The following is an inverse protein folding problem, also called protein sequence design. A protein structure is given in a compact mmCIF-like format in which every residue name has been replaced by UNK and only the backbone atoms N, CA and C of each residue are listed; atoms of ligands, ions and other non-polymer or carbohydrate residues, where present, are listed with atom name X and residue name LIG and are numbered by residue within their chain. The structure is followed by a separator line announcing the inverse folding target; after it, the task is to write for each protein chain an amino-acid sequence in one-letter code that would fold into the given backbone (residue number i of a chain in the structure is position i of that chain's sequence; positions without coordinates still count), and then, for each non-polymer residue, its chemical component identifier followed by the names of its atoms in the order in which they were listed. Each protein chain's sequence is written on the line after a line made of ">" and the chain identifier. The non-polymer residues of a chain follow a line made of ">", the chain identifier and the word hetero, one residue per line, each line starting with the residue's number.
data_IF_561049815185
#
_entry.id   IF_561049815185
#
_cell.length_a   1.000
_cell.length_b   1.000
_cell.length_c   1.000
_cell.angle_alpha   90.00
_cell.angle_beta   90.00
_cell.angle_gamma   90.00
#
_symmetry.space_group_name_H-M   'P 1'
#
loop_
_entity.id
_entity.type
_entity.pdbx_description
1 polymer ?
#
# COMPACT_ATOMS: atom_id res chain seq x y z
N UNK A 1 17.81 0.55 27.69
CA UNK A 1 17.92 0.07 26.56
C UNK A 1 17.99 1.44 25.50
N UNK A 2 18.37 0.96 24.03
CA UNK A 2 18.06 2.36 22.70
C UNK A 2 16.55 2.32 22.70
N UNK A 3 15.97 3.34 22.71
CA UNK A 3 14.26 3.28 21.87
C UNK A 3 14.44 2.74 20.66
N UNK A 4 13.52 1.90 20.41
CA UNK A 4 13.04 1.09 19.21
C UNK A 4 13.02 2.29 17.99
N UNK A 5 13.52 2.38 16.79
CA UNK A 5 12.91 2.98 15.78
C UNK A 5 12.23 2.91 14.58
N UNK A 6 11.13 3.38 14.30
CA UNK A 6 10.26 2.64 13.92
C UNK A 6 9.95 4.04 12.37
N UNK A 7 10.53 3.64 11.23
CA UNK A 7 10.26 4.46 10.11
C UNK A 7 9.08 3.85 8.84
N UNK A 8 7.98 4.65 8.93
CA UNK A 8 7.09 4.25 7.84
C UNK A 8 7.18 4.87 6.57
N UNK A 9 7.44 4.15 5.70
CA UNK A 9 7.28 4.54 4.05
C UNK A 9 6.03 4.20 3.67
N UNK A 10 5.47 4.75 2.27
CA UNK A 10 4.33 4.56 1.71
C UNK A 10 4.06 5.77 0.83
N UNK A 11 2.38 5.66 0.82
CA UNK A 11 1.95 6.75 0.23
C UNK A 11 0.98 7.48 0.96
N UNK A 12 -0.70 7.62 0.40
CA UNK A 12 -1.57 8.51 1.31
C UNK A 12 -1.76 7.60 2.31
N UNK A 13 -2.16 6.44 2.11
CA UNK A 13 -2.57 5.06 2.95
C UNK A 13 -1.46 5.44 3.90
N UNK A 14 -0.46 5.15 4.27
CA UNK A 14 0.61 5.41 5.58
C UNK A 14 1.26 6.93 5.97
N UNK A 15 0.54 7.50 4.83
CA UNK A 15 0.76 9.23 5.50
C UNK A 15 -0.70 9.49 7.04
N UNK A 16 -1.51 8.47 6.63
CA UNK A 16 -2.95 8.48 7.23
C UNK A 16 -3.71 8.94 6.98
N UNK A 17 -3.69 9.79 5.35
CA UNK A 17 -5.43 10.19 5.17
C UNK A 17 -6.30 9.54 5.26
N UNK A 18 -7.35 10.10 6.39
CA UNK A 18 -8.49 9.79 6.39
C UNK A 18 -8.67 9.94 7.91
N UNK A 19 -7.54 10.26 8.65
CA UNK A 19 -7.83 10.20 10.48
C UNK A 19 -6.97 11.43 11.32
N UNK A 20 -7.49 12.42 10.50
CA UNK A 20 -7.22 13.67 10.87
C UNK A 20 -6.98 14.09 12.50
N UNK A 21 -6.06 14.10 12.99
CA UNK A 21 -6.05 15.14 14.46
C UNK A 21 -4.99 16.37 14.31
N UNK A 22 -6.16 17.51 15.03
CA UNK A 22 -5.82 18.96 14.61
C UNK A 22 -5.50 19.51 12.87
N UNK A 23 -4.13 19.70 12.46
CA UNK A 23 -4.29 19.68 10.99
C UNK A 23 -3.28 18.78 10.47
N UNK A 24 -2.91 18.11 10.95
CA UNK A 24 -2.19 16.43 10.57
C UNK A 24 -2.92 15.17 10.35
N UNK A 25 -2.33 14.50 9.51
CA UNK A 25 -2.83 12.92 9.45
C UNK A 25 -1.89 12.27 10.31
N UNK A 26 -2.96 11.21 11.24
CA UNK A 26 -2.31 10.55 12.06
C UNK A 26 -2.46 9.13 11.61
N UNK A 27 -2.89 8.33 10.82
CA UNK A 27 -2.65 7.34 10.41
C UNK A 27 -2.23 5.49 11.45
N UNK A 28 -2.26 4.92 10.63
CA UNK A 28 -2.16 3.76 10.79
C UNK A 28 -0.68 3.12 11.96
N UNK A 29 0.04 3.65 11.43
CA UNK A 29 1.88 3.50 11.60
C UNK A 29 2.06 4.70 12.83
N UNK A 30 1.49 5.37 12.90
CA UNK A 30 1.18 6.05 14.03
C UNK A 30 0.90 5.60 15.37
N UNK A 31 -0.51 4.82 15.13
CA UNK A 31 -1.31 4.35 15.74
C UNK A 31 -0.93 3.01 16.94
N UNK A 32 0.19 2.29 15.43
CA UNK A 32 1.16 1.29 15.86
C UNK A 32 2.01 1.58 16.69
N UNK A 33 3.08 2.91 16.64
CA UNK A 33 4.16 2.65 17.58
C UNK A 33 4.17 2.89 18.26
N UNK A 34 3.33 2.79 19.51
CA UNK A 34 3.16 2.43 21.14
C UNK A 34 3.06 1.13 21.32
N UNK A 35 2.53 0.86 20.25
CA UNK A 35 2.47 -0.71 20.75
C UNK A 35 3.85 -1.63 20.53
N UNK A 36 4.85 -0.61 19.90
CA UNK A 36 6.13 -2.04 19.26
C UNK A 36 7.07 -1.73 20.78
N UNK A 37 7.10 -1.08 21.89
CA UNK A 37 7.90 -0.84 22.83
C UNK A 37 7.03 -0.82 23.92
N UNK A 38 7.60 -1.70 25.45
CA UNK A 38 6.59 -0.98 27.15
C UNK A 38 6.35 0.45 26.95
N UNK A 39 5.28 0.62 27.81
CA UNK A 39 4.85 1.96 28.03
C UNK A 39 6.02 3.10 28.64
N UNK A 40 7.44 2.50 29.31
CA UNK A 40 8.40 3.21 30.13
C UNK A 40 9.29 3.42 29.32
N UNK A 41 9.30 2.82 27.74
CA UNK A 41 10.35 3.10 26.53
C UNK A 41 9.93 3.54 25.21
N UNK A 42 9.90 4.72 25.03
CA UNK A 42 9.55 5.46 24.33
C UNK A 42 9.81 5.01 22.61
N UNK A 43 8.92 5.01 21.93
CA UNK A 43 9.77 4.66 20.30
C UNK A 43 9.62 6.03 19.51
N UNK A 44 10.84 5.95 18.68
CA UNK A 44 11.42 7.11 17.78
C UNK A 44 10.29 6.69 16.76
N UNK A 45 9.63 7.50 16.35
CA UNK A 45 8.86 6.71 15.41
C UNK A 45 9.07 8.11 14.04
N UNK A 46 9.39 7.57 12.81
CA UNK A 46 9.08 8.94 11.72
C UNK A 46 8.70 8.07 10.57
N UNK A 47 7.43 9.46 9.78
CA UNK A 47 6.51 9.06 8.92
C UNK A 47 7.32 9.80 7.73
N UNK A 48 7.71 9.13 6.65
CA UNK A 48 8.03 9.28 5.40
C UNK A 48 7.13 9.06 4.23
N UNK A 49 6.07 8.81 4.26
CA UNK A 49 5.04 8.85 3.42
C UNK A 49 4.36 9.67 3.04
N UNK A 50 4.17 9.60 1.55
CA UNK A 50 3.91 11.01 0.42
C UNK A 50 2.47 10.63 -0.21
N UNK A 51 1.86 11.44 -0.34
CA UNK A 51 0.53 10.99 -1.40
C UNK A 51 0.95 11.02 -2.26
N UNK A 52 0.55 10.15 -2.97
CA UNK A 52 0.40 9.99 -4.28
C UNK A 52 1.73 9.29 -5.06
N UNK A 53 2.30 8.96 -3.82
CA UNK A 53 3.65 8.29 -4.34
C UNK A 53 3.86 6.99 -4.74
N UNK A 54 4.67 6.81 -5.58
CA UNK A 54 4.64 4.91 -6.57
C UNK A 54 5.72 4.59 -5.91
N UNK A 55 5.99 3.36 -6.16
CA UNK A 55 7.25 2.28 -5.54
C UNK A 55 8.90 2.84 -5.96
N UNK A 56 8.56 3.67 -7.00
CA UNK A 56 10.15 4.43 -7.57
C UNK A 56 9.95 5.79 -6.67
N UNK A 57 8.88 6.83 -5.99
CA UNK A 57 9.45 7.77 -5.27
C UNK A 57 9.93 6.73 -3.38
N UNK A 58 9.27 5.72 -3.13
CA UNK A 58 9.73 5.09 -2.01
C UNK A 58 11.18 4.92 -2.74
N UNK A 59 11.78 3.84 -3.27
CA UNK A 59 13.41 3.88 -3.78
C UNK A 59 13.92 4.50 -3.63
N UNK A 60 13.52 5.62 -4.50
CA UNK A 60 14.34 6.82 -5.07
C UNK A 60 14.86 7.92 -3.74
N UNK A 61 13.87 8.20 -3.04
CA UNK A 61 13.43 9.37 -1.93
C UNK A 61 13.35 8.88 -0.58
N UNK A 62 12.16 8.10 0.10
CA UNK A 62 12.30 7.24 1.02
C UNK A 62 13.16 6.45 1.59
N UNK A 63 13.72 5.46 0.98
CA UNK A 63 14.59 4.56 1.29
C UNK A 63 16.05 5.30 1.54
N UNK A 64 16.25 5.98 0.75
CA UNK A 64 18.01 6.60 1.67
C UNK A 64 17.73 7.38 3.02
N UNK A 65 16.31 7.99 3.20
CA UNK A 65 15.98 8.82 4.08
C UNK A 65 15.79 8.13 5.13
N UNK A 66 15.25 6.98 5.31
CA UNK A 66 14.88 6.07 5.72
C UNK A 66 16.46 5.42 6.56
N UNK A 67 17.18 4.95 5.47
CA UNK A 67 18.36 3.88 6.14
C UNK A 67 19.04 5.25 6.75
N UNK A 68 18.70 6.26 6.70
CA UNK A 68 19.69 7.44 7.55
C UNK A 68 19.43 7.58 9.12
N UNK A 69 17.95 6.82 9.26
CA UNK A 69 17.29 7.13 10.40
C UNK A 69 17.91 5.78 11.10
N UNK A 70 18.53 4.75 10.65
CA UNK A 70 18.67 2.95 11.56
C UNK A 70 17.41 2.42 12.22
N UNK A 71 16.49 2.62 11.24
CA UNK A 71 15.26 1.97 11.71
C UNK A 71 15.32 0.10 12.02
N UNK A 72 14.85 0.04 13.59
CA UNK A 72 15.15 -1.17 13.70
C UNK A 72 13.47 -2.11 12.74
N UNK A 73 12.47 -1.03 12.84
CA UNK A 73 11.18 -1.72 12.08
C UNK A 73 11.18 -0.44 10.98
N UNK A 74 10.65 -1.26 9.84
CA UNK A 74 10.48 -0.23 8.55
C UNK A 74 9.09 -1.14 8.01
N UNK A 75 7.98 0.25 8.10
CA UNK A 75 7.06 -0.41 6.91
C UNK A 75 7.01 0.35 5.47
N UNK A 76 6.41 -0.67 4.69
CA UNK A 76 6.86 -0.28 3.07
C UNK A 76 5.28 -0.96 2.32
N UNK A 77 4.39 0.00 2.68
CA UNK A 77 2.76 -0.43 1.89
C UNK A 77 2.81 1.11 0.99
N UNK A 78 2.85 0.31 -0.48
CA UNK A 78 3.11 1.14 -1.21
C UNK A 78 2.74 0.04 -2.87
N UNK A 79 2.00 0.89 -3.85
CA UNK A 79 1.99 0.18 -5.15
C UNK A 79 0.38 0.62 -5.69
N UNK A 80 -0.27 0.91 -4.86
CA UNK A 80 -1.96 0.92 -5.78
C UNK A 80 -1.91 2.41 -6.31
N UNK A 81 -0.96 3.26 -6.23
CA UNK A 81 -0.71 4.43 -7.31
C UNK A 81 0.30 4.38 -8.56
N UNK A 82 0.89 3.15 -8.40
CA UNK A 82 1.30 2.74 -9.52
C UNK A 82 0.36 1.95 -10.46
N UNK A 83 -0.90 1.50 -10.15
CA UNK A 83 -1.64 0.77 -10.64
C UNK A 83 -2.75 1.58 -11.47
N UNK A 84 -2.61 3.00 -11.52
CA UNK A 84 -3.50 4.10 -11.77
C UNK A 84 -2.77 5.07 -12.39
N UNK A 85 -1.64 4.76 -13.03
CA UNK A 85 -0.70 5.68 -13.62
C UNK A 85 -0.64 5.04 -14.85
N UNK A 86 -0.44 5.51 -16.00
CA UNK A 86 -0.56 5.01 -17.62
C UNK A 86 1.07 4.27 -17.63
N UNK A 87 2.27 4.48 -16.82
CA UNK A 87 2.77 3.95 -16.89
C UNK A 87 3.13 2.42 -16.07
N UNK A 88 2.19 2.05 -15.47
CA UNK A 88 2.22 0.67 -14.85
C UNK A 88 3.07 -0.14 -15.62
N UNK A 89 4.32 -0.90 -15.22
CA UNK A 89 5.14 -1.75 -14.96
C UNK A 89 5.04 -2.92 -13.70
N UNK A 90 4.78 -3.86 -13.90
CA UNK A 90 4.73 -4.97 -12.66
C UNK A 90 6.36 -5.13 -13.22
N UNK A 91 7.00 -5.32 -14.10
CA UNK A 91 8.62 -5.58 -13.36
C UNK A 91 9.23 -4.65 -13.23
N UNK A 92 9.18 -3.14 -12.82
CA UNK A 92 9.44 -1.97 -12.71
C UNK A 92 8.89 -2.31 -11.21
N UNK A 93 7.50 -2.44 -11.00
CA UNK A 93 7.26 -2.90 -9.27
C UNK A 93 7.76 -3.39 -8.96
N UNK A 94 8.13 -4.91 -9.48
CA UNK A 94 9.13 -6.11 -8.73
C UNK A 94 10.38 -5.06 -8.69
N UNK A 95 11.31 -5.12 -9.24
CA UNK A 95 12.25 -4.96 -8.91
C UNK A 95 13.31 -3.80 -8.09
N UNK A 96 12.02 -3.10 -7.68
CA UNK A 96 12.13 -1.50 -7.16
C UNK A 96 11.65 -1.96 -5.66
N UNK A 97 10.81 -3.15 -5.48
CA UNK A 97 10.24 -3.61 -4.19
C UNK A 97 11.51 -4.59 -3.65
N UNK A 98 11.46 -5.12 -4.86
CA UNK A 98 13.09 -6.38 -4.24
C UNK A 98 14.00 -5.30 -3.89
N UNK A 99 14.55 -4.47 -4.32
CA UNK A 99 15.59 -3.46 -3.84
C UNK A 99 15.29 -2.98 -2.41
N UNK A 100 14.14 -2.09 -2.39
CA UNK A 100 13.79 -1.54 -1.31
C UNK A 100 13.59 -2.53 0.01
N UNK A 101 13.11 -3.63 0.09
CA UNK A 101 13.22 -4.83 1.29
C UNK A 101 14.45 -5.04 1.71
N UNK A 102 15.90 -5.70 0.16
CA UNK A 102 16.86 -5.66 0.57
C UNK A 102 17.74 -5.19 1.40
N UNK A 103 17.54 -3.64 0.82
CA UNK A 103 18.11 -2.48 1.51
C UNK A 103 18.05 -2.36 2.91
N UNK A 104 16.76 -2.63 3.63
CA UNK A 104 16.55 -2.39 4.81
C UNK A 104 17.02 -3.97 5.03
N UNK A 105 16.62 -5.18 5.07
CA UNK A 105 17.22 -6.52 5.72
C UNK A 105 18.43 -6.94 5.68
N UNK A 106 19.37 -5.81 4.62
CA UNK A 106 20.98 -6.13 4.81
C UNK A 106 21.09 -5.46 5.81
N UNK A 107 19.90 -4.27 6.70
CA UNK A 107 20.52 -3.81 8.08
C UNK A 107 19.14 -4.55 8.99
N UNK A 108 19.53 -6.01 9.10
CA UNK A 108 18.52 -6.27 9.82
C UNK A 108 17.60 -6.03 10.45
N UNK A 109 16.47 -4.65 9.79
CA UNK A 109 15.70 -4.17 10.32
C UNK A 109 14.48 -5.09 9.61
N UNK A 110 13.39 -5.18 10.63
CA UNK A 110 12.27 -6.07 10.30
C UNK A 110 11.48 -5.36 9.32
N UNK A 111 10.87 -5.47 8.42
CA UNK A 111 9.98 -5.14 7.29
C UNK A 111 8.41 -5.28 7.32
N UNK A 112 7.51 -4.64 7.35
CA UNK A 112 6.32 -4.84 7.09
C UNK A 112 5.90 -4.24 6.38
N UNK A 113 4.84 -4.76 5.42
CA UNK A 113 4.28 -5.20 4.45
C UNK A 113 2.78 -5.44 4.56
N UNK A 114 1.90 -5.23 2.82
CA UNK A 114 0.67 -5.53 2.95
C UNK A 114 0.06 -5.79 1.38
N UNK A 115 -0.46 -6.49 1.16
CA UNK A 115 -1.51 -6.50 0.11
C UNK A 115 -2.38 -5.81 0.70
N UNK A 116 -3.13 -5.43 -0.87
CA UNK A 116 -4.03 -4.09 -0.52
C UNK A 116 -5.13 -4.54 -1.34
N UNK A 117 -6.30 -4.11 -1.05
CA UNK A 117 -7.40 -4.13 -1.69
C UNK A 117 -7.67 -3.73 -3.34
N UNK A 118 -8.66 -4.00 -4.45
CA UNK A 118 -8.73 -3.53 -5.80
C UNK A 118 -8.66 -1.99 -5.49
N UNK A 119 -8.47 -1.10 -6.26
CA UNK A 119 -8.82 0.78 -5.79
C UNK A 119 -10.01 0.52 -7.11
N UNK A 120 -10.35 -0.20 -7.87
CA UNK A 120 -11.58 -0.35 -8.84
C UNK A 120 -12.19 -0.85 -8.26
N UNK A 121 -13.02 -1.25 -7.64
CA UNK A 121 -14.05 -2.15 -6.60
C UNK A 121 -14.25 -0.80 -5.90
N UNK A 122 -13.33 -0.11 -4.60
CA UNK A 122 -13.73 0.98 -3.93
C UNK A 122 -13.99 1.85 -4.40
N UNK A 123 -13.92 2.33 -5.92
CA UNK A 123 -14.43 3.42 -6.25
C UNK A 123 -15.53 2.94 -6.74
N UNK A 124 -16.22 1.70 -7.10
CA UNK A 124 -17.58 1.66 -7.47
C UNK A 124 -17.50 1.91 -9.53
N UNK A 125 -15.96 1.55 -9.41
CA UNK A 125 -16.37 1.65 -11.11
C UNK A 125 -17.24 0.50 -11.28
N UNK A 126 -17.60 0.79 -12.27
CA UNK A 126 -18.01 -0.07 -13.90
C UNK A 126 -17.34 -0.83 -14.12
N UNK A 127 -17.26 -2.42 -14.20
CA UNK A 127 -17.12 -3.37 -14.25
C UNK A 127 -15.72 -3.75 -15.51
N UNK A 128 -16.37 -2.58 -16.80
CA UNK A 128 -14.94 -2.85 -17.74
C UNK A 128 -13.66 -1.74 -17.54
N UNK A 129 -13.81 -0.77 -16.14
CA UNK A 129 -12.62 -0.32 -15.53
C UNK A 129 -12.40 -0.72 -14.41
N UNK A 130 -13.32 -1.58 -13.43
CA UNK A 130 -12.39 -2.01 -12.27
C UNK A 130 -11.47 -3.31 -13.37
N UNK A 131 -12.15 -4.45 -13.75
CA UNK A 131 -11.15 -5.55 -14.13
C UNK A 131 -9.96 -5.21 -14.02
N UNK A 132 -9.60 -3.83 -15.29
CA UNK A 132 -8.48 -3.93 -15.53
C UNK A 132 -7.68 -3.33 -14.49
N UNK A 133 -8.24 -2.55 -13.09
CA UNK A 133 -7.34 -2.04 -12.22
C UNK A 133 -7.27 -3.05 -11.26
N UNK A 134 -8.69 -3.94 -11.33
CA UNK A 134 -8.61 -5.36 -10.52
C UNK A 134 -7.42 -6.18 -10.42
N UNK A 135 -6.75 -6.44 -11.80
CA UNK A 135 -5.75 -7.29 -12.44
C UNK A 135 -4.29 -6.73 -12.25
N UNK A 136 -4.27 -5.03 -12.28
CA UNK A 136 -3.06 -4.57 -11.78
C UNK A 136 -2.43 -4.71 -10.68
N UNK A 137 -3.67 -4.50 -9.85
CA UNK A 137 -3.37 -4.85 -8.11
C UNK A 137 -3.22 -6.39 -7.34
N UNK A 138 -4.11 -7.11 -8.42
CA UNK A 138 -3.61 -8.51 -8.18
C UNK A 138 -2.05 -8.74 -8.67
N UNK A 139 -1.18 -8.34 -9.81
CA UNK A 139 -0.23 -8.45 -9.90
C UNK A 139 0.61 -7.79 -8.74
N UNK A 140 0.25 -6.34 -8.10
CA UNK A 140 1.51 -5.86 -7.06
C UNK A 140 0.99 -6.72 -5.81
N UNK A 141 0.12 -7.34 -5.73
CA UNK A 141 -0.11 -7.98 -4.42
C UNK A 141 0.66 -9.51 -4.85
N UNK A 142 0.70 -10.05 -5.37
CA UNK A 142 1.06 -11.25 -6.06
C UNK A 142 3.05 -10.84 -5.54
N UNK A 143 3.28 -9.86 -6.22
CA UNK A 143 4.57 -9.54 -5.89
C UNK A 143 5.31 -9.13 -5.07
N UNK A 144 4.01 -8.20 -3.78
CA UNK A 144 4.25 -8.48 -2.73
C UNK A 144 4.47 -9.69 -1.82
N UNK A 145 3.63 -10.63 -2.34
CA UNK A 145 3.67 -11.89 -1.69
C UNK A 145 4.88 -12.59 -2.35
N UNK A 146 5.29 -12.81 -3.38
CA UNK A 146 6.74 -13.23 -3.43
C UNK A 146 7.95 -12.79 -2.69
N UNK A 147 7.86 -11.38 -2.71
CA UNK A 147 8.86 -10.19 -2.18
C UNK A 147 8.63 -10.63 -0.62
N UNK A 148 7.71 -10.42 0.13
CA UNK A 148 7.94 -10.76 1.57
C UNK A 148 8.19 -12.32 1.72
N UNK A 149 7.14 -13.76 1.49
CA UNK A 149 8.64 -14.59 1.51
C UNK A 149 9.91 -14.84 1.74
N UNK A 150 10.94 -14.06 0.11
CA UNK A 150 11.71 -13.74 -0.24
C UNK A 150 12.56 -13.32 0.91
N UNK A 151 12.21 -12.32 1.32
CA UNK A 151 13.32 -11.41 2.11
C UNK A 151 12.76 -11.55 3.73
N UNK A 152 11.52 -12.10 4.11
CA UNK A 152 11.30 -12.84 5.78
C UNK A 152 10.33 -11.53 6.38
N UNK A 153 9.58 -10.84 4.92
CA UNK A 153 9.00 -9.42 5.65
C UNK A 153 8.04 -10.17 6.61
N UNK A 154 7.27 -9.19 7.54
CA UNK A 154 5.91 -9.51 8.18
C UNK A 154 4.72 -8.61 7.17
N UNK A 155 3.96 -9.39 6.72
CA UNK A 155 3.02 -9.43 5.28
C UNK A 155 1.67 -9.57 5.94
N UNK A 156 1.15 -8.46 5.72
CA UNK A 156 -0.40 -8.44 6.47
C UNK A 156 -1.06 -8.41 4.98
N UNK A 157 -2.72 -8.84 5.62
CA UNK A 157 -3.25 -9.53 4.14
C UNK A 157 -4.27 -8.77 4.12
N UNK A 158 -4.52 -7.46 3.83
CA UNK A 158 -5.80 -6.72 4.32
C UNK A 158 -6.07 -6.53 2.76
N UNK A 159 -6.16 -7.13 2.09
CA UNK A 159 -6.95 -7.36 0.67
C UNK A 159 -8.58 -8.08 1.15
N UNK A 160 -8.53 -9.31 2.29
CA UNK A 160 -9.53 -9.57 2.24
C UNK A 160 -10.93 -8.95 2.89
N UNK A 161 -11.95 -9.59 2.14
CA UNK A 161 -13.27 -8.92 1.90
C UNK A 161 -13.89 -8.53 3.45
N UNK A 162 -13.96 -9.24 4.25
CA UNK A 162 -14.84 -8.99 5.39
C UNK A 162 -14.54 -7.80 6.01
N UNK A 163 -13.24 -6.84 6.03
CA UNK A 163 -13.29 -5.36 6.59
C UNK A 163 -13.55 -4.28 5.54
N UNK A 164 -13.65 -4.75 4.42
CA UNK A 164 -13.23 -3.62 3.57
C UNK A 164 -14.91 -3.91 3.21
N UNK A 165 -15.74 -4.32 3.38
CA UNK A 165 -16.99 -3.68 3.12
C UNK A 165 -17.95 -2.93 4.32
N UNK A 166 -17.29 -3.02 5.41
CA UNK A 166 -17.86 -2.22 6.37
C UNK A 166 -17.42 -0.83 5.66
N UNK A 167 -18.74 0.10 5.47
CA UNK A 167 -18.42 1.54 4.93
C UNK A 167 -17.87 2.49 6.36
N UNK A 168 -18.20 1.92 7.42
CA UNK A 168 -17.32 2.93 8.39
C UNK A 168 -15.66 2.80 8.79
N UNK A 169 -15.31 1.94 7.92
CA UNK A 169 -13.88 1.91 8.15
C UNK A 169 -12.61 2.97 6.89
N UNK A 170 -13.88 3.48 6.37
CA UNK A 170 -13.40 4.15 5.22
C UNK A 170 -14.19 5.73 5.16
N UNK A 171 -13.05 6.51 4.65
CA UNK A 171 -13.00 7.90 4.93
C UNK A 171 -14.04 8.10 4.41
N UNK A 172 -14.39 9.89 3.94
CA UNK A 172 -15.45 10.40 3.03
C UNK A 172 -15.48 10.09 1.73
N UNK A 173 -14.35 9.87 1.19
CA UNK A 173 -13.07 9.95 -0.01
C UNK A 173 -13.86 8.30 -0.71
N UNK A 174 -13.83 6.91 0.17
CA UNK A 174 -14.23 5.72 -0.15
C UNK A 174 -13.00 5.20 -0.75
N UNK A 175 -11.72 5.49 -0.22
CA UNK A 175 -10.66 5.24 -0.98
C UNK A 175 -9.68 4.78 -0.17
N UNK A 176 -9.39 5.87 0.71
CA UNK A 176 -8.78 5.75 2.08
C UNK A 176 -9.37 5.30 3.54
N UNK A 177 -8.76 4.74 4.31
CA UNK A 177 -9.22 4.20 5.64
C UNK A 177 -9.60 5.60 6.40
N UNK A 178 -10.46 5.75 7.11
CA UNK A 178 -10.99 6.38 7.82
C UNK A 178 -10.09 6.43 9.37
N UNK A 179 -10.19 7.03 10.25
CA UNK A 179 -9.82 6.48 11.38
C UNK A 179 -9.74 5.46 12.11
N UNK A 180 -11.25 4.32 12.11
CA UNK A 180 -11.54 3.10 12.51
C UNK A 180 -10.81 2.19 11.42
N UNK A 181 -10.80 2.52 10.11
CA UNK A 181 -9.86 1.38 9.14
C UNK A 181 -8.33 1.38 9.60
N UNK A 182 -7.76 2.41 10.14
CA UNK A 182 -6.33 2.86 10.31
C UNK A 182 -6.37 2.58 11.85
N UNK A 183 -7.27 2.36 12.55
CA UNK A 183 -6.82 1.74 13.77
C UNK A 183 -6.60 -0.13 13.76
N UNK A 184 -7.61 -0.56 12.74
CA UNK A 184 -8.19 -2.13 12.54
C UNK A 184 -6.61 -2.47 11.74
N UNK A 185 -5.78 -1.19 10.72
CA UNK A 185 -4.46 -2.17 10.01
C UNK A 185 -3.08 -1.63 11.08
N UNK A 186 -3.34 -0.82 12.02
CA UNK A 186 -2.49 -0.96 13.28
C UNK A 186 -2.70 -1.83 14.49
N UNK A 187 -4.05 -2.51 14.44
CA UNK A 187 -4.49 -3.74 15.35
C UNK A 187 -3.95 -4.94 14.31
N UNK A 188 -4.03 -4.70 13.39
CA UNK A 188 -3.52 -5.98 12.70
C UNK A 188 -1.79 -6.46 12.59
N UNK A 189 -1.07 -5.24 12.10
CA UNK A 189 0.48 -5.13 12.40
C UNK A 189 1.06 -5.69 13.69
N UNK A 190 0.02 -4.90 14.51
CA UNK A 190 0.49 -5.14 16.12
C UNK A 190 0.31 -6.51 16.53
N UNK A 191 -1.12 -7.43 15.90
CA UNK A 191 -0.78 -8.93 16.26
C UNK A 191 0.27 -9.80 15.73
N UNK A 192 0.35 -9.60 14.85
CA UNK A 192 1.62 -10.20 13.81
C UNK A 192 3.24 -9.40 14.42
N UNK A 193 3.48 -8.89 15.18
CA UNK A 193 4.48 -8.39 15.38
C UNK A 193 4.70 -9.36 16.94
N UNK A 194 3.48 -9.12 17.96
CA UNK A 194 3.19 -9.61 18.93
C UNK A 194 3.39 -11.45 19.27
N UNK A 195 2.93 -11.98 17.83
CA UNK A 195 3.24 -13.17 17.59
C UNK A 195 4.49 -14.13 17.36
N UNK A 196 5.46 -12.55 16.41
CA UNK A 196 6.66 -12.75 16.34
C UNK A 196 7.67 -12.53 17.46
N UNK A 197 6.95 -11.93 18.75
CA UNK A 197 7.91 -11.50 19.86
C UNK A 197 8.47 -10.39 19.42
N UNK A 198 8.29 -9.13 18.54
CA UNK A 198 8.70 -8.05 18.15
C UNK A 198 7.63 -7.02 18.38
N UNK A 199 6.52 -6.89 19.15
CA UNK A 199 6.22 -5.62 20.35
C UNK A 199 5.63 -6.56 21.48
N UNK A 200 6.19 -5.64 22.22
CA UNK A 200 5.56 -5.97 23.71
C UNK A 200 4.91 -4.91 24.46
N UNK A 201 4.62 -3.74 23.69
CA UNK A 201 3.63 -2.54 24.26
C UNK A 201 2.27 -2.86 24.41
N UNK A 202 1.52 -1.77 24.38
CA UNK A 202 0.10 -1.93 24.97
C UNK A 202 -0.29 -1.87 23.14
N UNK A 203 -1.79 -3.08 22.95
CA UNK A 203 -2.33 -3.19 21.78
C UNK A 203 -3.25 -2.17 21.76
N UNK A 204 -2.89 -1.54 20.75
CA UNK A 204 -3.45 -0.22 19.82
C UNK A 204 -5.24 -0.38 20.14
N UNK A 205 -5.73 0.92 20.27
CA UNK A 205 -7.25 0.97 20.62
C UNK A 205 -7.93 0.51 19.61
N UNK A 206 -9.31 -0.35 19.70
CA UNK A 206 -9.86 -0.73 18.63
C UNK A 206 -10.94 0.78 18.30
N UNK A 207 -11.02 1.50 19.41
CA UNK A 207 -12.43 2.43 19.44
C UNK A 207 -12.18 3.69 18.84
N UNK A 208 -12.62 4.27 17.59
CA UNK A 208 -12.14 5.35 17.37
C UNK A 208 -12.75 6.61 18.19
N UNK A 209 -12.34 7.50 17.98
CA UNK A 209 -12.14 8.62 19.04
C UNK A 209 -13.43 9.60 18.27
N UNK A 210 -13.42 9.64 16.68
CA UNK A 210 -14.19 10.92 16.29
C UNK A 210 -15.36 9.60 15.55
N UNK A 211 -16.34 10.23 14.64
CA UNK A 211 -17.67 10.39 14.38
C UNK A 211 -17.61 10.08 12.91
N UNK A 212 -17.66 8.92 12.22
CA UNK A 212 -17.46 8.28 10.62
C UNK A 212 -18.06 9.28 9.90
N UNK A 213 -17.69 9.88 8.93
CA UNK A 213 -17.89 10.80 8.08
C UNK A 213 -19.27 10.72 7.72
N UNK A 214 -20.10 12.09 7.69
CA UNK A 214 -21.29 12.30 7.51
C UNK A 214 -21.41 12.40 5.76
N UNK A 215 -22.62 11.86 5.20
CA UNK A 215 -22.74 12.28 3.66
C UNK A 215 -22.66 13.51 3.06
N UNK A 216 -22.77 14.32 4.06
CA UNK A 216 -22.53 16.17 3.31
C UNK A 216 -20.94 16.33 3.66
N UNK A 217 -20.41 15.38 4.35
CA UNK A 217 -18.49 15.43 4.36
C UNK A 217 -17.86 15.14 2.90
N UNK A 218 -18.56 13.91 2.68
CA UNK A 218 -18.30 12.98 1.65
C UNK A 218 -18.69 14.18 0.02
N UNK A 219 -19.55 14.62 0.25
CA UNK A 219 -20.12 15.73 -1.06
C UNK A 219 -19.50 16.45 -0.77
N UNK A 220 -18.89 17.29 -0.01
CA UNK A 220 -17.83 17.98 0.28
C UNK A 220 -16.64 18.02 -0.21
N UNK A 221 -16.17 16.83 -0.11
CA UNK A 221 -14.73 16.14 -0.69
C UNK A 221 -14.91 16.22 -1.70
N UNK A 222 -15.70 15.41 -2.10
CA UNK A 222 -15.75 15.19 -4.06
C UNK A 222 -15.72 16.58 -4.73
N UNK A 223 -16.63 18.21 -3.87
CA UNK A 223 -17.01 19.27 -4.78
C UNK A 223 -15.68 19.94 -4.29
N UNK A 224 -14.06 20.03 -3.28
CA UNK A 224 -12.81 20.36 -2.83
C UNK A 224 -11.89 19.31 -3.70
N UNK A 225 -11.45 18.98 -2.95
CA UNK A 225 -10.03 17.77 -3.06
C UNK A 225 -10.13 16.97 -3.99
N UNK A 226 -11.74 16.20 -4.00
CA UNK A 226 -11.82 15.05 -5.33
C UNK A 226 -11.58 15.86 -6.65
N UNK A 227 -12.22 16.92 -6.69
CA UNK A 227 -12.02 18.11 -8.17
C UNK A 227 -10.82 17.56 -8.38
N UNK A 228 -9.45 18.48 -7.74
CA UNK A 228 -8.47 18.47 -8.07
C UNK A 228 -7.93 17.19 -8.46
N UNK A 229 -8.08 16.15 -7.74
CA UNK A 229 -7.75 14.57 -7.96
C UNK A 229 -8.51 14.00 -9.18
N UNK A 230 -9.49 14.18 -9.36
CA UNK A 230 -10.14 13.79 -10.91
C UNK A 230 -9.32 14.28 -12.24
N UNK A 231 -9.44 15.82 -11.90
CA UNK A 231 -8.18 16.71 -12.88
C UNK A 231 -7.07 16.13 -13.35
N UNK A 232 -6.75 15.55 -12.73
CA UNK A 232 -5.30 15.16 -12.40
C UNK A 232 -5.04 13.91 -13.37
N UNK A 233 -6.27 13.10 -12.33
CA UNK A 233 -6.38 11.70 -13.35
C UNK A 233 -7.02 11.56 -14.68
N UNK A 234 -7.46 12.89 -14.99
CA UNK A 234 -8.06 12.78 -16.58
C UNK A 234 -6.96 12.74 -17.09
N UNK A 235 -5.96 13.14 -17.31
CA UNK A 235 -4.72 13.25 -18.26
C UNK A 235 -3.61 12.15 -17.82
N UNK A 236 -3.68 11.76 -16.76
CA UNK A 236 -2.77 10.84 -16.63
C UNK A 236 -2.80 9.32 -16.30
N UNK A 237 -4.29 9.28 -16.50
CA UNK A 237 -4.76 7.77 -15.84
C UNK A 237 -6.07 7.57 -17.11
N UNK A 238 -6.79 8.80 -17.54
CA UNK A 238 -8.54 8.15 -17.67
C UNK A 238 -8.30 7.87 -19.41
N UNK A 239 -7.35 7.91 -20.26
CA UNK A 239 -7.25 7.74 -21.95
C UNK A 239 -6.77 6.11 -21.64
N UNK A 240 -5.86 6.19 -21.17
CA UNK A 240 -5.51 4.50 -21.00
C UNK A 240 -6.28 3.53 -20.11
N UNK A 241 -7.17 4.09 -19.28
CA UNK A 241 -7.99 3.37 -18.77
C UNK A 241 -9.46 2.92 -19.66
N UNK A 242 -9.70 4.21 -20.40
CA UNK A 242 -10.44 4.09 -21.46
C UNK A 242 -10.09 3.21 -22.57
N UNK A 243 -8.91 2.83 -22.81
CA UNK A 243 -8.55 2.04 -23.86
C UNK A 243 -8.20 0.39 -22.89
N UNK A 244 -7.75 0.50 -21.88
CA UNK A 244 -8.39 -1.04 -21.45
C UNK A 244 -9.25 -1.30 -21.21
N UNK A 245 -10.30 -0.59 -21.04
CA UNK A 245 -11.77 -0.46 -21.54
C UNK A 245 -12.60 -1.33 -22.54
N UNK A 246 -11.95 -0.59 -23.66
CA UNK A 246 -11.89 -0.81 -24.82
C UNK A 246 -11.56 -2.20 -25.12
N UNK A 247 -10.30 -2.73 -24.42
CA UNK A 247 -10.03 -4.03 -24.67
C UNK A 247 -10.99 -5.00 -23.62
N UNK A 248 -11.25 -4.60 -22.94
CA UNK A 248 -11.98 -5.70 -21.67
C UNK A 248 -13.28 -5.98 -22.48
N UNK A 249 -14.38 -4.75 -22.88
CA UNK A 249 -15.27 -5.19 -23.95
C UNK A 249 -14.97 -5.77 -25.31
N UNK A 250 -13.95 -5.87 -26.13
CA UNK A 250 -13.34 -6.82 -27.37
C UNK A 250 -13.30 -8.48 -26.83
N UNK A 251 -12.47 -8.35 -25.73
CA UNK A 251 -12.30 -9.21 -25.27
C UNK A 251 -13.55 -10.37 -24.55
N UNK A 252 -14.77 -9.69 -24.31
CA UNK A 252 -15.65 -9.58 -23.61
C UNK A 252 -16.75 -10.43 -24.74
N UNK A 253 -16.86 -9.47 -25.91
CA UNK A 253 -17.45 -9.92 -26.40
C UNK A 253 -16.98 -11.13 -28.01
N UNK A 254 -15.88 -11.27 -28.06
CA UNK A 254 -15.29 -12.21 -28.00
C UNK A 254 -15.20 -13.89 -27.47
N UNK A 255 -15.69 -13.78 -26.28
CA UNK A 255 -15.52 -14.73 -25.64
C UNK A 255 -13.84 -15.02 -24.92
N UNK A 256 -13.26 -14.05 -25.42
CA UNK A 256 -11.67 -13.82 -25.08
C UNK A 256 -10.87 -13.73 -23.72
N UNK A 257 -11.76 -13.55 -22.94
CA UNK A 257 -11.21 -12.35 -21.47
C UNK A 257 -10.33 -13.20 -20.37
N UNK A 258 -10.65 -14.66 -20.20
CA UNK A 258 -8.93 -15.18 -19.86
C UNK A 258 -7.73 -14.87 -20.14
N UNK A 259 -7.79 -14.57 -21.42
CA UNK A 259 -6.53 -14.19 -22.27
C UNK A 259 -5.94 -13.10 -21.47
N UNK A 260 -6.44 -11.69 -20.82
CA UNK A 260 -6.28 -10.91 -20.14
C UNK A 260 -5.98 -11.38 -18.62
N UNK A 261 -6.50 -12.52 -17.87
CA UNK A 261 -5.77 -12.89 -17.26
C UNK A 261 -4.43 -13.71 -17.09
N UNK A 262 -4.25 -14.48 -18.14
CA UNK A 262 -3.25 -15.35 -18.07
C UNK A 262 -1.91 -14.15 -18.81
N UNK A 263 -2.42 -13.42 -18.81
CA UNK A 263 -1.09 -12.21 -19.99
C UNK A 263 -0.79 -11.46 -18.46
N UNK A 264 -2.05 -11.21 -17.93
CA UNK A 264 -1.75 -10.39 -16.34
C UNK A 264 -0.67 -12.03 -15.55
N UNK A 265 -1.31 -13.20 -15.20
CA UNK A 265 -0.41 -14.11 -14.70
C UNK A 265 1.35 -14.31 -15.26
N UNK A 266 1.49 -14.51 -16.59
CA UNK A 266 2.48 -14.70 -17.08
C UNK A 266 3.43 -13.33 -16.86
N UNK A 267 3.10 -11.94 -17.02
CA UNK A 267 4.06 -10.68 -16.63
C UNK A 267 4.25 -10.81 -15.20
N UNK A 268 3.44 -11.13 -14.49
CA UNK A 268 3.78 -11.53 -12.96
C UNK A 268 4.97 -12.50 -12.49
N UNK A 269 4.74 -13.42 -13.27
CA UNK A 269 5.73 -14.59 -13.26
C UNK A 269 7.07 -14.71 -14.40
N UNK A 270 6.87 -13.63 -15.28
CA UNK A 270 8.12 -13.01 -15.85
C UNK A 270 9.24 -12.37 -14.96
N UNK A 271 7.99 -11.14 -14.66
CA UNK A 271 8.64 -10.37 -13.64
C UNK A 271 9.92 -10.74 -11.82
N UNK A 272 9.16 -11.91 -11.84
CA UNK A 272 9.70 -12.27 -10.78
C UNK A 272 10.78 -13.38 -10.90
N UNK A 273 10.52 -14.10 -12.07
CA UNK A 273 12.02 -14.94 -12.54
C UNK A 273 13.45 -13.80 -12.60
N UNK A 274 12.96 -12.86 -13.09
CA UNK A 274 14.14 -11.91 -13.64
C UNK A 274 14.71 -11.81 -12.46
N UNK A 275 13.68 -11.48 -11.32
CA UNK A 275 14.78 -11.28 -10.10
C UNK A 275 15.47 -12.36 -9.66
N UNK A 276 15.35 -13.43 -10.03
CA UNK A 276 16.04 -14.66 -9.40
C UNK A 276 17.09 -14.79 -10.47
N UNK A 277 17.99 -14.93 -11.64
CA UNK A 277 18.83 -14.41 -12.25
C UNK A 277 19.93 -13.56 -11.70
N UNK A 278 21.02 -14.50 -11.14
CA UNK A 278 22.05 -13.70 -10.42
C UNK A 278 22.71 -13.16 -12.11
N UNK A 279 23.24 -11.50 -11.65
CA UNK A 279 24.41 -10.58 -12.20
C UNK A 279 25.14 -11.47 -12.36
N UNK A 280 25.10 -12.00 -13.87
CA UNK A 280 27.13 -12.87 -13.99
C UNK A 280 27.70 -11.79 -13.80
N UNK A 281 28.87 -11.69 -12.92
CA UNK A 281 30.25 -11.05 -12.66
C UNK A 281 30.92 -10.89 -14.29
N UNK A 282 30.61 -9.43 -14.37
CA UNK A 282 31.25 -9.19 -15.84
C UNK A 282 33.01 -9.63 -15.95
N UNK A 283 33.43 -10.54 -16.40
CA UNK A 283 34.52 -11.45 -16.54
C UNK A 283 35.65 -10.20 -16.82
N UNK A 284 36.15 -9.47 -15.66
CA UNK A 284 37.11 -8.69 -16.12
C UNK A 284 38.76 -9.62 -15.91
#
# INVERSE_FOLDING_TARGET
>A
MRPVRFVALGDSLTEGVGDPVGDRWRGWAELLAPGLAPVDAPVDFTNLAVSGAQTRDVLERQTPAALALEPDIVSVVIGVNDTLRYTFDIHAVAERLDTVYAAFRAREATVLTACLPDPGSMLGLPGVLARPLARRQHAVNAVVHALSKRHGAMHLHAAEEEWIEDRAVWSADRLHPGELGHRQLALRFHSLLTEEGLADGATPSAEAEFPAPTRSASLLWLATAGTGWVARRCTDLLPQLLTLAASEVRHRARGTSARLDLSASHAVASALAALSVPERPDAV
#
